data_IF_670114597656
#
_entry.id   IF_670114597656
#
_cell.length_a   1.000
_cell.length_b   1.000
_cell.length_c   1.000
_cell.angle_alpha   90.00
_cell.angle_beta   90.00
_cell.angle_gamma   90.00
#
_symmetry.space_group_name_H-M   'P 1'
#
loop_
_entity.id
_entity.type
_entity.pdbx_description
1 polymer ?
#
# COMPACT_ATOMS: atom_id res chain seq x y z
N UNK A 1 30.53 30.65 -6.52
CA UNK A 1 30.68 29.75 -5.50
C UNK A 1 30.49 28.30 -5.71
N UNK A 2 31.72 28.03 -6.18
CA UNK A 2 32.33 26.36 -6.51
C UNK A 2 31.97 25.23 -5.06
N UNK A 3 31.01 25.20 -5.01
CA UNK A 3 30.25 23.69 -3.99
C UNK A 3 31.60 22.71 -4.20
N UNK A 4 32.43 22.56 -3.35
CA UNK A 4 33.39 21.47 -3.47
C UNK A 4 32.06 20.05 -2.90
N UNK A 5 33.12 19.29 -4.38
CA UNK A 5 31.70 17.72 -4.82
C UNK A 5 32.81 16.85 -3.83
N UNK A 6 33.60 17.24 -2.85
CA UNK A 6 34.52 16.57 -2.00
C UNK A 6 33.93 15.15 -1.06
N UNK A 7 33.21 14.03 -1.34
CA UNK A 7 32.54 12.81 -0.87
C UNK A 7 32.71 11.48 -1.12
N UNK A 8 33.26 11.06 -2.47
CA UNK A 8 32.90 9.84 -3.05
C UNK A 8 34.10 10.20 -4.31
N UNK A 9 35.26 9.88 -3.89
CA UNK A 9 35.97 9.48 -5.38
C UNK A 9 36.06 8.11 -5.81
N UNK A 10 34.95 8.30 -6.85
CA UNK A 10 34.61 7.25 -8.08
C UNK A 10 35.89 7.34 -9.26
N UNK A 11 37.44 6.43 -8.42
CA UNK A 11 38.47 6.08 -9.73
C UNK A 11 37.59 5.79 -11.21
N UNK A 12 37.01 6.15 -11.47
CA UNK A 12 36.44 5.79 -12.80
C UNK A 12 37.38 6.26 -14.08
N UNK A 13 38.13 5.00 -15.05
CA UNK A 13 38.35 5.54 -15.97
C UNK A 13 37.55 5.81 -17.26
N UNK A 14 36.27 5.98 -17.54
CA UNK A 14 34.80 6.45 -17.90
C UNK A 14 33.93 7.91 -17.34
N UNK A 15 34.14 9.09 -17.97
CA UNK A 15 34.11 10.24 -17.59
C UNK A 15 32.59 10.45 -18.10
N UNK A 16 31.80 9.63 -18.81
CA UNK A 16 30.58 9.36 -18.81
C UNK A 16 29.85 8.59 -17.38
N UNK A 17 30.61 8.25 -16.70
CA UNK A 17 30.25 7.17 -15.59
C UNK A 17 29.96 8.01 -14.16
N UNK A 18 30.90 9.31 -14.45
CA UNK A 18 31.26 10.31 -13.25
C UNK A 18 29.81 11.11 -13.65
N UNK A 19 29.96 11.67 -14.83
CA UNK A 19 28.40 12.07 -14.31
C UNK A 19 27.39 11.45 -14.64
N UNK A 20 26.95 10.85 -15.01
CA UNK A 20 25.76 9.77 -14.65
C UNK A 20 25.88 9.73 -13.16
N UNK A 21 26.67 9.79 -12.38
CA UNK A 21 26.92 9.23 -10.78
C UNK A 21 26.59 10.35 -10.22
N UNK A 22 27.33 11.68 -10.50
CA UNK A 22 26.97 13.12 -10.21
C UNK A 22 25.67 13.94 -10.60
N UNK A 23 25.19 13.07 -11.38
CA UNK A 23 23.73 13.91 -11.51
C UNK A 23 22.78 12.76 -10.99
N UNK A 24 22.72 11.34 -10.78
CA UNK A 24 21.93 10.96 -9.74
C UNK A 24 22.11 10.94 -8.05
N UNK A 25 23.14 11.19 -7.82
CA UNK A 25 23.63 12.03 -6.68
C UNK A 25 23.23 13.27 -6.28
N UNK A 26 22.42 14.12 -7.30
CA UNK A 26 21.97 14.88 -7.18
C UNK A 26 20.30 15.40 -6.51
N UNK A 27 20.87 16.12 -5.40
CA UNK A 27 19.52 16.57 -5.13
C UNK A 27 18.77 17.40 -5.79
N UNK A 28 18.95 18.19 -6.94
CA UNK A 28 18.13 18.61 -8.09
C UNK A 28 17.10 17.22 -8.57
N UNK A 29 17.69 16.17 -9.16
CA UNK A 29 17.59 15.32 -9.53
C UNK A 29 16.32 14.38 -8.98
N UNK A 30 16.95 14.20 -7.42
CA UNK A 30 15.67 13.36 -6.57
C UNK A 30 14.60 14.02 -6.27
N UNK A 31 14.66 15.61 -6.26
CA UNK A 31 13.51 16.40 -6.07
C UNK A 31 12.68 16.62 -7.49
N UNK A 32 12.90 16.07 -8.63
CA UNK A 32 12.04 16.24 -9.71
C UNK A 32 11.56 14.76 -10.02
N UNK A 33 12.34 13.69 -9.50
CA UNK A 33 11.80 12.64 -9.59
C UNK A 33 10.78 12.51 -8.12
N UNK A 34 10.97 13.12 -7.26
CA UNK A 34 9.62 12.97 -5.59
C UNK A 34 8.31 13.94 -5.83
N UNK A 35 8.85 14.79 -6.79
CA UNK A 35 7.75 15.43 -7.59
C UNK A 35 6.35 15.05 -8.88
N UNK A 36 7.41 13.91 -9.49
CA UNK A 36 6.52 13.56 -10.51
C UNK A 36 5.89 12.00 -9.66
N UNK A 37 6.38 11.54 -8.95
CA UNK A 37 5.77 10.26 -8.42
C UNK A 37 4.56 11.20 -7.07
N UNK A 38 4.86 12.59 -6.59
CA UNK A 38 3.75 12.75 -5.91
C UNK A 38 2.70 13.46 -6.93
N UNK A 39 2.96 13.90 -8.05
CA UNK A 39 1.66 14.44 -9.05
C UNK A 39 1.27 13.03 -9.61
N UNK A 40 1.63 11.47 -9.35
CA UNK A 40 1.29 10.80 -9.63
C UNK A 40 0.91 10.12 -8.96
N UNK A 41 0.87 9.98 -7.56
CA UNK A 41 0.25 9.42 -6.50
C UNK A 41 -1.03 10.08 -5.84
N UNK A 42 -0.72 11.34 -6.49
CA UNK A 42 -2.49 12.30 -6.20
C UNK A 42 -3.91 11.80 -7.11
N UNK A 43 -2.80 11.51 -8.54
CA UNK A 43 -3.72 10.49 -10.00
C UNK A 43 -4.58 9.19 -8.85
N UNK A 44 -3.53 8.45 -8.74
CA UNK A 44 -4.17 7.26 -8.11
C UNK A 44 -4.89 7.18 -6.87
N UNK A 45 -4.55 8.31 -6.34
CA UNK A 45 -5.37 8.40 -5.00
C UNK A 45 -6.89 8.79 -5.69
N UNK A 46 -7.11 9.93 -6.53
CA UNK A 46 -8.43 10.21 -7.04
C UNK A 46 -9.34 8.98 -7.70
N UNK A 47 -8.28 8.60 -8.75
CA UNK A 47 -9.21 7.57 -9.60
C UNK A 47 -8.80 6.78 -8.97
N UNK A 48 -9.98 5.58 -8.99
CA UNK A 48 -9.95 4.28 -8.30
C UNK A 48 -9.10 3.20 -9.11
N UNK A 49 -8.43 2.30 -8.45
CA UNK A 49 -6.96 1.62 -8.71
C UNK A 49 -7.54 0.03 -9.15
N UNK A 50 -7.44 -0.29 -10.02
CA UNK A 50 -7.35 -2.30 -10.83
C UNK A 50 -8.94 -2.24 -10.60
N UNK A 51 -10.07 -1.21 -11.12
CA UNK A 51 -11.30 -1.29 -11.56
C UNK A 51 -11.41 -2.66 -13.13
N UNK A 52 -12.62 -2.96 -13.30
CA UNK A 52 -13.03 -3.24 -15.06
C UNK A 52 -12.50 -1.84 -16.02
N UNK A 53 -11.84 -2.17 -17.26
CA UNK A 53 -11.77 -1.15 -17.48
C UNK A 53 -13.32 -0.37 -18.13
N UNK A 54 -14.33 -1.35 -17.97
CA UNK A 54 -15.61 -0.72 -18.86
C UNK A 54 -16.35 -0.05 -17.03
N UNK A 55 -15.87 0.61 -16.26
CA UNK A 55 -16.27 0.89 -15.44
C UNK A 55 -15.70 2.41 -15.72
N UNK A 56 -14.42 2.44 -16.02
CA UNK A 56 -14.05 3.76 -16.52
C UNK A 56 -14.77 4.38 -17.74
N UNK A 57 -14.89 3.60 -19.02
CA UNK A 57 -15.66 3.99 -20.01
C UNK A 57 -16.87 4.59 -19.35
N UNK A 58 -18.14 3.46 -18.56
CA UNK A 58 -19.34 4.03 -18.11
C UNK A 58 -18.83 5.80 -17.40
N UNK A 59 -18.16 5.93 -16.52
CA UNK A 59 -17.75 7.27 -15.40
C UNK A 59 -17.21 8.39 -16.31
N UNK A 60 -16.31 7.88 -16.92
CA UNK A 60 -15.95 8.93 -17.81
C UNK A 60 -15.70 9.12 -19.33
N UNK A 61 -16.11 8.54 -20.00
CA UNK A 61 -16.29 8.36 -21.82
C UNK A 61 -14.94 7.15 -22.13
N UNK A 62 -15.35 6.86 -23.52
CA UNK A 62 -14.36 6.43 -24.08
C UNK A 62 -13.01 7.05 -24.30
N UNK A 63 -13.20 8.06 -24.45
CA UNK A 63 -11.77 9.07 -25.21
C UNK A 63 -11.31 8.77 -23.61
N UNK A 64 -11.00 9.27 -21.99
CA UNK A 64 -10.50 9.34 -21.06
C UNK A 64 -9.97 7.75 -20.51
N UNK A 65 -10.76 6.99 -21.09
CA UNK A 65 -10.42 5.57 -20.53
C UNK A 65 -9.11 4.98 -21.25
N UNK A 66 -9.57 5.34 -22.51
CA UNK A 66 -8.04 4.78 -23.33
C UNK A 66 -7.13 5.68 -22.92
N UNK A 67 -7.18 7.29 -22.63
CA UNK A 67 -6.16 7.93 -22.11
C UNK A 67 -5.25 7.02 -21.02
N UNK A 68 -6.34 6.42 -19.85
CA UNK A 68 -5.98 5.93 -18.46
C UNK A 68 -5.39 4.96 -18.89
N UNK A 69 -5.93 3.89 -19.67
CA UNK A 69 -4.62 2.76 -20.03
C UNK A 69 -3.68 3.07 -20.87
N UNK A 70 -3.79 3.86 -21.79
CA UNK A 70 -2.45 4.31 -22.60
C UNK A 70 -1.63 4.62 -21.64
N UNK A 71 -1.75 5.35 -20.35
CA UNK A 71 -0.53 5.58 -19.38
C UNK A 71 -0.76 5.07 -18.27
N UNK A 72 -1.77 3.75 -18.49
CA UNK A 72 -1.63 2.75 -17.18
C UNK A 72 -1.90 3.72 -15.45
N UNK A 73 -3.01 4.82 -15.88
CA UNK A 73 -3.51 5.63 -14.94
C UNK A 73 -4.44 4.76 -14.03
N UNK A 74 -4.94 3.96 -14.62
CA UNK A 74 -6.05 2.58 -13.61
C UNK A 74 -5.21 1.22 -12.96
N UNK A 75 -3.95 1.90 -13.22
CA UNK A 75 -2.93 0.67 -12.08
C UNK A 75 -1.43 1.68 -12.02
N UNK A 76 -1.92 2.42 -11.42
CA UNK A 76 -0.53 3.65 -11.53
C UNK A 76 0.49 2.82 -10.75
N UNK A 77 0.52 2.42 -9.64
CA UNK A 77 1.13 2.15 -8.54
C UNK A 77 2.10 0.62 -8.71
N UNK A 78 1.54 0.06 -10.16
CA UNK A 78 1.70 -1.22 -10.61
C UNK A 78 2.38 -1.04 -11.98
N UNK A 79 2.06 0.61 -12.19
CA UNK A 79 2.78 0.89 -13.66
C UNK A 79 4.57 0.86 -13.90
N UNK A 80 4.97 0.16 -14.81
CA UNK A 80 6.29 -0.28 -15.19
C UNK A 80 7.45 1.44 -14.98
N UNK A 81 6.51 2.09 -15.90
CA UNK A 81 7.35 3.96 -15.85
C UNK A 81 7.44 4.20 -13.99
N UNK A 82 5.97 4.33 -13.14
CA UNK A 82 6.11 4.37 -11.94
C UNK A 82 6.72 4.01 -10.65
N UNK A 83 7.41 2.39 -10.85
CA UNK A 83 8.41 1.73 -10.26
C UNK A 83 9.36 2.12 -11.03
N UNK A 84 9.74 2.42 -12.01
CA UNK A 84 11.01 2.79 -12.39
C UNK A 84 11.23 4.45 -11.54
N UNK A 85 10.57 5.07 -12.22
CA UNK A 85 10.79 6.40 -11.20
C UNK A 85 11.08 6.14 -9.81
N UNK A 86 10.51 5.32 -8.99
CA UNK A 86 10.65 5.03 -7.88
C UNK A 86 12.32 4.15 -7.49
N UNK A 87 12.44 3.45 -8.54
CA UNK A 87 13.61 2.77 -7.85
C UNK A 87 14.83 3.72 -7.93
N UNK A 88 15.18 4.21 -9.24
CA UNK A 88 15.34 5.60 -9.83
C UNK A 88 15.70 6.86 -8.38
N UNK A 89 14.58 7.07 -7.76
CA UNK A 89 14.48 7.97 -6.44
C UNK A 89 15.00 7.24 -4.86
N UNK A 90 14.81 5.53 -4.89
CA UNK A 90 15.75 4.90 -4.08
C UNK A 90 17.43 5.24 -4.11
N UNK A 91 17.65 4.75 -4.90
CA UNK A 91 19.30 4.92 -5.64
C UNK A 91 19.86 6.53 -4.97
N UNK A 92 18.89 7.38 -5.84
CA UNK A 92 19.05 8.87 -5.94
C UNK A 92 19.17 9.21 -4.37
N UNK A 93 18.42 9.11 -3.65
CA UNK A 93 18.05 9.22 -2.34
C UNK A 93 18.93 8.69 -1.45
N UNK A 94 19.23 7.16 -1.77
CA UNK A 94 20.50 6.71 -1.04
C UNK A 94 22.12 6.71 -1.45
N UNK A 95 22.20 7.53 -2.59
CA UNK A 95 23.64 7.96 -2.62
C UNK A 95 23.95 9.63 -2.15
N UNK A 96 22.56 10.19 -2.01
CA UNK A 96 22.81 11.23 -1.58
C UNK A 96 22.76 11.58 0.13
N UNK A 97 22.53 10.19 0.31
CA UNK A 97 22.81 9.45 2.01
C UNK A 97 24.25 9.28 2.23
N UNK A 98 24.19 8.44 1.33
CA UNK A 98 25.78 8.00 1.34
C UNK A 98 26.82 8.92 1.38
N UNK A 99 26.60 10.19 0.40
CA UNK A 99 27.57 10.98 0.19
C UNK A 99 27.62 12.15 1.56
N UNK A 100 26.60 12.59 2.26
CA UNK A 100 26.49 13.25 3.62
C UNK A 100 26.50 12.82 4.61
N UNK A 101 26.34 11.46 4.80
CA UNK A 101 26.23 10.86 5.99
C UNK A 101 28.16 10.54 6.94
N UNK A 102 28.91 10.66 6.08
CA UNK A 102 30.11 10.83 6.72
C UNK A 102 30.65 12.32 7.36
N UNK A 103 30.10 13.16 6.77
CA UNK A 103 30.70 14.66 7.02
C UNK A 103 29.17 14.78 8.29
N UNK A 104 28.60 14.38 8.04
CA UNK A 104 27.24 14.72 9.17
C UNK A 104 27.69 13.84 10.34
N UNK A 105 28.51 12.67 10.13
CA UNK A 105 28.41 11.85 11.44
C UNK A 105 30.13 12.71 12.34
N UNK A 106 31.01 12.99 11.71
CA UNK A 106 32.22 13.84 11.97
C UNK A 106 31.70 14.38 12.54
N UNK A 107 31.16 15.50 11.72
CA UNK A 107 30.68 16.93 12.46
C UNK A 107 29.44 16.72 13.81
N UNK A 108 29.33 15.68 13.70
CA UNK A 108 28.23 15.06 15.10
C UNK A 108 29.51 14.97 15.94
N UNK A 109 30.66 14.21 15.94
CA UNK A 109 31.89 13.44 16.83
C UNK A 109 32.81 14.79 17.32
N UNK A 110 33.52 15.94 16.13
CA UNK A 110 34.33 16.17 16.44
C UNK A 110 33.71 17.72 16.75
N UNK A 111 34.38 18.84 17.74
CA UNK A 111 34.56 19.66 18.42
C UNK A 111 35.36 20.73 17.54
N UNK A 112 36.00 20.70 16.76
CA UNK A 112 37.24 21.13 15.81
C UNK A 112 38.30 22.08 17.16
N UNK A 113 38.10 21.44 18.45
CA UNK A 113 39.14 21.88 19.37
C UNK A 113 40.73 21.71 19.14
N UNK A 114 41.55 20.88 17.70
CA UNK A 114 42.57 21.08 17.07
C UNK A 114 42.66 22.68 16.65
N UNK A 115 41.91 23.81 16.50
CA UNK A 115 41.78 24.93 15.70
C UNK A 115 42.89 25.23 15.59
N UNK A 116 43.81 26.22 14.66
CA UNK A 116 44.78 27.19 14.97
C UNK A 116 44.49 28.25 15.16
N UNK A 117 45.14 29.21 15.97
CA UNK A 117 44.93 30.47 16.36
C UNK A 117 44.29 31.48 15.11
N UNK A 118 45.38 30.85 14.32
CA UNK A 118 45.25 31.95 13.40
C UNK A 118 44.01 32.05 12.31
N UNK A 119 43.65 30.44 12.38
CA UNK A 119 42.06 30.41 12.23
C UNK A 119 41.03 30.80 13.02
N UNK A 120 41.24 31.04 14.02
CA UNK A 120 40.52 32.23 14.49
C UNK A 120 40.20 33.00 14.25
N UNK A 121 41.33 33.70 14.08
CA UNK A 121 41.21 35.17 13.37
C UNK A 121 40.52 35.47 12.30
N UNK A 122 40.09 34.32 11.33
CA UNK A 122 39.42 34.53 9.81
C UNK A 122 37.99 34.18 9.87
N UNK A 123 37.44 34.34 11.33
CA UNK A 123 36.04 34.22 11.52
C UNK A 123 35.57 35.19 11.35
N UNK A 124 34.49 35.39 10.73
CA UNK A 124 33.36 36.50 10.57
C UNK A 124 32.90 37.44 11.75
N UNK A 125 32.63 36.71 12.80
CA UNK A 125 31.78 36.85 14.97
C UNK A 125 32.80 36.28 15.30
N UNK A 126 33.93 37.26 15.68
CA UNK A 126 34.74 37.63 16.60
C UNK A 126 35.26 38.18 17.33
N UNK A 127 35.47 37.92 18.47
CA UNK A 127 35.48 39.27 19.89
C UNK A 127 36.91 39.14 20.42
N UNK A 128 37.99 39.72 21.01
CA UNK A 128 39.10 39.66 21.73
C UNK A 128 38.81 40.84 23.10
N UNK A 129 39.46 40.07 24.05
CA UNK A 129 39.56 41.33 25.13
C UNK A 129 40.75 40.38 26.10
N UNK A 130 40.81 41.20 26.55
CA UNK A 130 41.92 40.91 28.37
C UNK A 130 40.88 40.45 29.55
N UNK A 131 41.41 39.43 30.08
CA UNK A 131 41.19 38.89 31.36
C UNK A 131 41.94 39.20 32.41
N UNK A 132 41.48 39.32 34.14
CA UNK A 132 42.60 39.69 34.49
C UNK A 132 42.68 38.30 35.54
N UNK A 133 41.70 36.98 35.40
CA UNK A 133 42.02 35.93 36.21
C UNK A 133 42.83 34.82 35.47
N UNK A 134 43.20 33.86 35.88
CA UNK A 134 43.97 32.72 35.29
C UNK A 134 43.32 31.96 34.57
N UNK A 135 44.17 31.64 33.12
CA UNK A 135 43.65 31.13 31.68
C UNK A 135 42.88 29.70 32.35
N UNK A 136 42.78 29.18 33.13
CA UNK A 136 42.28 27.84 33.70
C UNK A 136 40.68 28.07 34.13
N UNK A 137 40.92 29.06 35.03
CA UNK A 137 39.79 29.38 36.18
C UNK A 137 39.02 29.93 34.59
N UNK A 138 39.47 31.11 34.18
CA UNK A 138 38.46 31.30 32.68
C UNK A 138 37.83 30.43 31.81
N UNK A 139 38.57 29.18 31.68
CA UNK A 139 38.36 28.24 31.25
C UNK A 139 37.13 27.50 31.15
N UNK A 140 36.91 27.29 32.34
CA UNK A 140 35.99 26.43 33.43
C UNK A 140 34.88 27.38 33.83
N UNK A 141 34.87 28.74 33.65
CA UNK A 141 34.24 29.37 34.09
C UNK A 141 32.98 29.42 32.51
N UNK A 142 33.65 30.22 31.24
CA UNK A 142 33.64 29.92 29.81
C UNK A 142 32.88 28.35 29.71
N UNK A 143 33.41 27.61 29.64
CA UNK A 143 32.83 25.93 29.92
C UNK A 143 31.54 26.09 31.00
N UNK A 144 31.41 26.61 32.40
CA UNK A 144 30.26 26.07 32.97
C UNK A 144 28.92 26.83 32.35
N UNK A 145 28.97 27.94 32.00
CA UNK A 145 28.20 29.04 31.49
C UNK A 145 27.53 28.60 29.85
N UNK A 146 28.42 28.04 28.95
CA UNK A 146 28.29 27.44 27.98
C UNK A 146 27.68 25.65 27.91
N UNK A 147 27.77 25.02 29.17
CA UNK A 147 27.07 23.75 29.65
C UNK A 147 25.70 24.43 30.33
N UNK A 148 25.39 25.50 30.95
CA UNK A 148 24.17 25.74 31.45
C UNK A 148 23.53 25.88 30.11
N UNK A 149 23.78 26.78 28.94
CA UNK A 149 23.37 27.26 28.29
C UNK A 149 23.25 25.69 27.03
N UNK A 150 23.04 24.82 27.69
CA UNK A 150 22.84 23.44 26.97
C UNK A 150 23.59 23.45 25.81
N UNK A 151 25.14 23.65 25.46
CA UNK A 151 25.65 23.79 24.52
C UNK A 151 26.81 22.14 25.23
N UNK A 152 26.67 21.35 24.24
CA UNK A 152 27.98 20.14 24.40
C UNK A 152 29.72 21.17 24.06
N UNK A 153 30.62 21.19 25.44
CA UNK A 153 31.76 21.64 25.46
C UNK A 153 32.78 20.85 25.48
N UNK A 154 34.14 20.74 24.70
CA UNK A 154 35.24 20.06 25.03
C UNK A 154 36.49 21.11 25.43
N UNK A 155 37.57 20.73 25.88
CA UNK A 155 38.47 21.80 26.03
C UNK A 155 39.79 21.27 25.64
N UNK A 156 40.93 21.53 24.90
CA UNK A 156 42.25 21.21 24.83
C UNK A 156 43.04 22.21 25.50
N UNK A 157 44.01 21.69 26.14
CA UNK A 157 45.49 22.98 26.79
C UNK A 157 46.22 22.60 25.58
N UNK A 158 46.89 23.64 25.27
CA UNK A 158 47.61 24.21 24.02
C UNK A 158 48.80 24.60 24.55
N UNK A 159 50.26 24.59 24.01
CA UNK A 159 51.28 25.57 24.20
C UNK A 159 50.75 26.30 23.44
N UNK A 160 50.86 28.00 24.08
CA UNK A 160 51.25 29.32 22.97
C UNK A 160 52.34 29.63 23.18
N UNK A 161 53.00 31.23 22.37
CA UNK A 161 53.93 31.67 22.89
C UNK A 161 54.51 32.74 23.96
N UNK A 162 53.13 32.53 24.53
CA UNK A 162 52.72 33.33 26.07
C UNK A 162 52.27 32.55 27.30
N UNK A 163 53.00 31.18 26.99
CA UNK A 163 52.40 29.90 28.33
C UNK A 163 51.18 29.25 27.69
N UNK A 164 50.83 28.50 29.09
CA UNK A 164 49.39 27.39 28.70
C UNK A 164 48.15 28.53 28.15
N UNK A 165 47.67 28.06 26.98
CA UNK A 165 46.16 28.28 26.55
C UNK A 165 45.47 27.08 26.98
N UNK A 166 44.06 27.68 27.10
CA UNK A 166 42.96 26.42 26.88
C UNK A 166 42.46 26.62 25.53
N UNK A 167 41.87 26.03 25.07
CA UNK A 167 41.15 26.26 23.68
C UNK A 167 39.66 25.25 24.15
N UNK A 168 38.58 26.51 24.37
CA UNK A 168 37.22 25.77 24.63
C UNK A 168 36.11 25.59 23.66
N UNK A 169 35.73 24.40 23.02
CA UNK A 169 34.95 24.27 21.69
C UNK A 169 34.06 24.15 22.46
N UNK A 170 32.68 24.74 21.93
CA UNK A 170 31.53 24.29 22.03
C UNK A 170 30.12 24.40 20.85
N UNK A 171 29.89 23.19 20.84
CA UNK A 171 28.71 23.11 19.79
C UNK A 171 26.91 22.84 20.26
N UNK A 172 26.15 23.30 19.57
CA UNK A 172 24.94 23.13 19.98
C UNK A 172 24.23 22.68 18.81
N UNK A 173 22.78 22.21 18.69
CA UNK A 173 22.06 21.82 17.17
C UNK A 173 22.60 20.90 16.46
N UNK A 174 23.63 20.40 16.40
CA UNK A 174 24.52 18.85 15.93
C UNK A 174 23.48 17.43 15.67
N UNK A 175 22.61 17.46 16.27
CA UNK A 175 20.99 16.90 16.55
C UNK A 175 20.34 16.76 15.37
N UNK A 176 20.52 18.08 15.00
CA UNK A 176 19.82 18.05 13.67
C UNK A 176 19.78 17.79 12.32
N UNK A 177 21.24 17.70 12.45
CA UNK A 177 21.86 17.19 11.23
C UNK A 177 21.75 15.63 11.04
N UNK A 178 21.03 15.34 12.18
CA UNK A 178 20.68 13.50 12.57
C UNK A 178 19.54 13.48 11.51
N UNK A 179 18.44 14.47 11.95
CA UNK A 179 17.18 14.18 11.61
C UNK A 179 16.95 14.36 10.34
N UNK A 180 18.16 15.11 9.34
CA UNK A 180 18.13 15.23 8.22
C UNK A 180 18.33 13.48 7.56
N UNK A 181 19.26 12.98 8.23
CA UNK A 181 19.88 11.58 7.52
C UNK A 181 18.31 10.66 8.06
N UNK A 182 17.65 10.72 9.49
CA UNK A 182 16.94 10.02 9.54
C UNK A 182 15.58 10.16 8.75
N UNK A 183 15.37 11.43 8.25
CA UNK A 183 14.53 11.87 7.71
C UNK A 183 14.12 11.32 6.12
N UNK A 184 15.34 11.40 5.71
CA UNK A 184 16.04 10.51 3.92
C UNK A 184 15.61 9.40 4.06
N UNK A 185 16.38 8.64 4.98
CA UNK A 185 16.20 6.92 5.37
C UNK A 185 15.07 6.31 5.48
N UNK A 186 13.94 7.29 6.22
CA UNK A 186 12.94 6.65 6.12
C UNK A 186 12.37 6.88 4.64
N UNK A 187 12.23 7.72 4.31
CA UNK A 187 11.76 8.04 2.76
C UNK A 187 12.69 6.99 1.77
N UNK A 188 13.47 6.47 1.69
CA UNK A 188 14.51 5.11 0.58
C UNK A 188 13.70 3.97 1.53
N UNK A 189 13.10 3.88 3.08
CA UNK A 189 12.70 2.73 3.57
C UNK A 189 11.34 2.68 3.26
N UNK A 190 10.48 3.68 3.04
CA UNK A 190 8.96 3.58 2.23
C UNK A 190 9.37 3.69 1.19
N UNK A 191 10.20 4.30 0.12
CA UNK A 191 10.23 3.50 -1.32
C UNK A 191 10.34 1.98 -1.62
N UNK A 192 11.35 1.50 -0.70
CA UNK A 192 11.93 0.11 -0.75
C UNK A 192 10.45 -1.03 -0.76
N UNK A 193 9.82 -0.28 0.44
CA UNK A 193 8.46 -1.41 0.98
C UNK A 193 7.64 -1.06 -0.19
N UNK A 194 7.14 -0.11 -0.75
CA UNK A 194 6.81 -0.08 -1.88
C UNK A 194 6.88 -0.53 -3.41
N UNK A 195 8.09 -0.58 -3.82
CA UNK A 195 8.96 -1.58 -4.41
C UNK A 195 8.69 -2.66 -4.21
N UNK A 196 8.37 -3.33 -2.98
CA UNK A 196 8.12 -5.05 -2.78
C UNK A 196 6.65 -5.42 -2.69
N UNK A 197 5.97 -4.51 -2.05
CA UNK A 197 4.29 -4.64 -2.15
C UNK A 197 3.77 -4.06 -3.79
N UNK A 198 4.53 -3.62 -4.59
CA UNK A 198 4.11 -3.35 -6.28
C UNK A 198 4.31 -5.07 -6.64
N UNK A 199 4.22 -5.12 -7.60
CA UNK A 199 4.46 -6.49 -8.46
C UNK A 199 5.68 -6.28 -8.95
N UNK A 200 6.89 -6.19 -8.51
CA UNK A 200 8.04 -5.89 -9.01
C UNK A 200 8.34 -6.74 -9.15
N UNK A 201 8.63 -7.36 -8.11
CA UNK A 201 9.17 -8.60 -7.35
C UNK A 201 8.58 -9.60 -8.09
N UNK A 202 7.21 -9.80 -7.81
CA UNK A 202 6.27 -10.77 -8.51
C UNK A 202 6.81 -11.15 -10.53
N UNK A 203 6.98 -9.57 -11.35
CA UNK A 203 7.31 -9.76 -12.51
C UNK A 203 8.84 -10.32 -12.40
N UNK A 204 9.40 -9.47 -11.50
CA UNK A 204 11.12 -10.21 -11.27
C UNK A 204 11.03 -11.92 -11.49
N UNK A 205 10.46 -12.49 -10.74
CA UNK A 205 10.62 -13.70 -10.50
C UNK A 205 9.56 -14.45 -11.45
N UNK A 206 9.16 -14.06 -12.25
CA UNK A 206 8.64 -14.46 -13.66
C UNK A 206 9.85 -14.43 -14.52
N UNK A 207 9.70 -13.01 -14.69
CA UNK A 207 11.55 -13.08 -15.67
C UNK A 207 12.38 -13.97 -15.66
N UNK A 208 12.82 -14.75 -14.48
CA UNK A 208 14.12 -15.07 -13.57
C UNK A 208 13.84 -16.47 -13.44
N UNK A 209 12.54 -16.84 -13.62
CA UNK A 209 12.23 -18.13 -13.72
C UNK A 209 11.22 -18.70 -14.75
N UNK A 210 11.39 -18.25 -16.43
CA UNK A 210 10.80 -18.34 -16.83
C UNK A 210 9.18 -18.97 -16.93
N UNK A 211 8.56 -17.99 -15.90
CA UNK A 211 7.52 -17.85 -15.34
C UNK A 211 6.17 -16.82 -16.78
N UNK A 212 5.42 -17.78 -17.07
CA UNK A 212 4.27 -16.84 -17.59
C UNK A 212 3.30 -17.14 -17.32
N UNK A 213 1.91 -15.34 -17.84
CA UNK A 213 0.64 -15.30 -17.07
C UNK A 213 -0.17 -16.75 -18.31
N UNK A 214 -0.89 -17.07 -17.04
CA UNK A 214 -2.22 -17.80 -17.36
C UNK A 214 -3.65 -17.08 -18.28
N UNK A 215 -3.71 -16.96 -19.64
CA UNK A 215 -4.56 -16.41 -19.94
C UNK A 215 -6.07 -17.23 -20.57
N UNK A 216 -5.72 -18.48 -19.52
CA UNK A 216 -7.26 -19.64 -19.57
C UNK A 216 -8.20 -19.21 -18.97
N UNK A 217 -8.94 -20.09 -18.58
CA UNK A 217 -10.36 -20.44 -17.99
C UNK A 217 -10.48 -21.77 -17.74
N UNK A 218 -10.67 -22.33 -16.37
CA UNK A 218 -10.90 -23.64 -16.05
C UNK A 218 -10.34 -23.64 -14.53
N UNK A 219 -10.02 -25.04 -14.16
CA UNK A 219 -9.74 -25.45 -12.61
C UNK A 219 -8.71 -24.87 -12.45
N UNK A 220 -8.31 -24.39 -11.11
CA UNK A 220 -6.81 -24.17 -10.83
C UNK A 220 -5.85 -25.05 -10.58
N UNK A 221 -6.85 -26.44 -10.74
CA UNK A 221 -6.21 -27.73 -10.51
C UNK A 221 -4.83 -28.27 -11.89
N UNK A 222 -5.67 -27.45 -13.09
CA UNK A 222 -5.57 -27.50 -14.54
C UNK A 222 -4.30 -26.55 -14.82
N UNK A 223 -4.27 -25.95 -13.71
CA UNK A 223 -3.05 -24.77 -14.43
C UNK A 223 -1.70 -25.57 -14.98
N UNK A 224 -1.21 -24.84 -15.39
CA UNK A 224 0.06 -25.32 -15.49
C UNK A 224 1.35 -24.74 -14.41
N UNK A 225 2.56 -25.56 -14.61
CA UNK A 225 3.37 -25.27 -13.34
C UNK A 225 4.20 -24.05 -13.86
N UNK A 226 4.27 -23.52 -15.09
CA UNK A 226 4.88 -22.30 -15.51
C UNK A 226 3.77 -21.30 -15.32
N UNK A 227 2.85 -21.37 -14.93
CA UNK A 227 2.20 -20.06 -14.13
C UNK A 227 1.60 -19.94 -13.23
N UNK A 228 2.45 -20.52 -12.28
CA UNK A 228 2.53 -20.94 -10.90
C UNK A 228 3.87 -20.37 -10.18
N UNK A 229 3.83 -19.36 -9.14
CA UNK A 229 5.43 -18.87 -8.59
C UNK A 229 5.56 -20.40 -7.62
N UNK A 230 6.78 -19.94 -7.42
CA UNK A 230 7.77 -20.75 -6.16
C UNK A 230 6.99 -20.43 -4.75
N UNK A 231 6.89 -21.44 -4.16
CA UNK A 231 6.57 -21.58 -2.45
C UNK A 231 7.12 -20.33 -1.79
N UNK A 232 8.52 -20.54 -2.40
CA UNK A 232 9.88 -19.65 -1.27
C UNK A 232 9.57 -18.33 -2.10
N UNK A 233 8.46 -17.64 -2.65
CA UNK A 233 8.04 -16.25 -2.58
C UNK A 233 8.53 -15.15 -1.72
N UNK A 234 9.52 -14.17 -1.83
CA UNK A 234 9.50 -13.64 -0.55
C UNK A 234 8.67 -12.38 -0.22
N UNK A 235 7.46 -11.92 -1.40
CA UNK A 235 6.49 -11.15 -1.20
C UNK A 235 5.03 -11.34 -2.46
N UNK A 236 4.17 -11.35 -2.05
CA UNK A 236 2.86 -11.22 -3.19
C UNK A 236 1.86 -10.69 -2.82
N UNK A 237 0.55 -10.18 -3.31
CA UNK A 237 -0.43 -9.90 -3.09
C UNK A 237 -1.45 -10.45 -4.08
N UNK A 238 -2.15 -10.95 -3.67
CA UNK A 238 -3.36 -11.65 -4.60
C UNK A 238 -4.54 -12.07 -3.80
N UNK A 239 -5.81 -12.36 -4.05
CA UNK A 239 -6.88 -12.68 -4.02
C UNK A 239 -7.22 -14.81 -3.77
N UNK A 240 -7.84 -15.09 -2.84
CA UNK A 240 -8.37 -16.31 -2.82
C UNK A 240 -9.87 -16.67 -2.62
N UNK A 241 -10.62 -17.26 -3.50
CA UNK A 241 -11.88 -17.30 -3.21
C UNK A 241 -12.24 -18.56 -2.49
N UNK A 242 -12.77 -18.54 -1.05
CA UNK A 242 -13.63 -19.52 -0.16
C UNK A 242 -15.05 -19.93 -0.16
N UNK A 243 -15.26 -20.62 -0.88
CA UNK A 243 -17.01 -20.98 -0.35
C UNK A 243 -17.06 -21.39 1.33
N UNK A 244 -18.33 -21.00 1.56
CA UNK A 244 -18.36 -21.59 3.11
C UNK A 244 -18.51 -23.28 3.21
N UNK A 245 -18.05 -24.27 4.05
CA UNK A 245 -17.36 -25.51 4.25
C UNK A 245 -16.24 -25.83 2.85
N UNK A 246 -15.78 -25.15 1.98
CA UNK A 246 -14.73 -25.58 1.45
C UNK A 246 -13.17 -24.97 1.65
N UNK A 247 -12.60 -25.84 0.97
CA UNK A 247 -10.95 -25.56 1.24
C UNK A 247 -10.38 -25.00 -0.17
N UNK A 248 -9.56 -23.76 0.62
CA UNK A 248 -8.42 -23.57 -0.96
C UNK A 248 -7.11 -23.48 -0.12
N UNK A 249 -5.95 -23.48 -1.14
CA UNK A 249 -4.78 -22.97 -0.95
C UNK A 249 -3.85 -22.51 -1.85
N UNK A 250 -4.58 -21.81 -2.75
CA UNK A 250 -3.81 -21.56 -4.42
C UNK A 250 -4.30 -19.97 -3.93
N UNK A 251 -3.58 -19.30 -4.01
CA UNK A 251 -4.42 -17.94 -4.09
C UNK A 251 -3.73 -17.19 -5.46
N UNK A 252 -4.51 -16.02 -6.47
CA UNK A 252 -4.66 -15.65 -7.88
C UNK A 252 -4.21 -14.33 -7.73
N UNK A 253 -3.31 -14.51 -8.28
CA UNK A 253 -2.37 -13.15 -8.47
C UNK A 253 -2.68 -12.83 -9.74
N UNK A 254 -3.93 -11.13 -9.92
CA UNK A 254 -4.01 -10.49 -11.34
C UNK A 254 -2.97 -9.64 -12.01
N UNK A 255 -3.00 -9.86 -13.33
CA UNK A 255 -1.76 -9.33 -13.75
C UNK A 255 -2.67 -8.98 -15.37
N UNK A 256 -1.91 -7.58 -15.85
CA UNK A 256 -2.40 -7.02 -16.75
C UNK A 256 -3.33 -8.18 -18.05
N UNK A 257 -2.22 -9.44 -18.31
CA UNK A 257 -3.08 -9.81 -19.33
C UNK A 257 -3.30 -11.10 -18.84
N UNK A 258 -3.36 -11.49 -17.81
CA UNK A 258 -4.10 -12.92 -17.25
C UNK A 258 -3.89 -12.91 -15.29
N UNK A 259 -3.74 -14.38 -14.95
CA UNK A 259 -3.62 -14.41 -13.85
C UNK A 259 -2.21 -15.27 -13.40
N UNK A 260 -1.44 -15.50 -12.82
CA UNK A 260 -0.22 -16.37 -12.49
C UNK A 260 -0.63 -16.96 -10.60
N UNK A 261 -0.80 -17.82 -10.20
CA UNK A 261 -0.85 -18.55 -8.94
C UNK A 261 0.09 -18.96 -8.60
N UNK A 262 -0.14 -18.54 -7.06
CA UNK A 262 0.73 -18.62 -5.49
C UNK A 262 0.08 -19.98 -4.94
N UNK A 263 0.85 -20.51 -4.58
CA UNK A 263 0.49 -21.88 -3.34
C UNK A 263 1.30 -21.53 -2.54
N UNK A 264 0.05 -22.04 -1.54
CA UNK A 264 0.47 -22.14 -0.07
C UNK A 264 1.00 -23.16 0.98
N UNK A 265 1.84 -23.03 1.74
CA UNK A 265 2.38 -24.20 2.45
C UNK A 265 1.57 -24.74 3.18
N UNK A 266 -0.14 -23.76 3.52
CA UNK A 266 -1.37 -24.01 4.26
C UNK A 266 -2.16 -24.07 3.39
N UNK A 267 -3.52 -24.42 4.01
CA UNK A 267 -4.86 -24.34 3.25
C UNK A 267 -5.69 -23.40 3.98
N UNK A 268 -6.70 -22.77 3.95
CA UNK A 268 -8.04 -22.03 4.37
C UNK A 268 -8.46 -22.70 4.10
N UNK A 269 -9.68 -22.88 5.13
CA UNK A 269 -11.44 -23.55 4.98
C UNK A 269 -12.18 -22.52 5.65
N UNK A 270 -13.13 -22.04 5.01
CA UNK A 270 -14.24 -21.02 5.54
C UNK A 270 -14.99 -21.83 6.28
N UNK A 271 -15.26 -22.08 8.03
CA UNK A 271 -16.31 -22.66 8.40
C UNK A 271 -17.01 -21.75 8.15
N UNK A 272 -17.47 -20.12 8.47
CA UNK A 272 -18.48 -19.63 8.16
C UNK A 272 -18.16 -17.92 7.89
N UNK A 273 -19.06 -17.19 7.12
CA UNK A 273 -18.95 -15.86 7.24
C UNK A 273 -20.02 -15.18 7.57
N UNK A 274 -19.77 -13.94 8.66
CA UNK A 274 -20.44 -13.66 9.34
C UNK A 274 -21.17 -12.24 8.51
N UNK A 275 -22.04 -11.74 9.04
CA UNK A 275 -22.24 -10.12 8.97
C UNK A 275 -23.50 -9.81 9.72
N UNK A 276 -22.79 -8.88 10.29
CA UNK A 276 -23.81 -8.28 11.22
C UNK A 276 -24.08 -6.56 10.81
N UNK A 277 -25.59 -6.23 11.27
CA UNK A 277 -26.53 -5.07 10.55
C UNK A 277 -26.22 -4.12 12.23
N UNK A 278 -26.51 -2.97 11.75
CA UNK A 278 -26.87 -1.80 12.59
C UNK A 278 -28.36 -1.88 11.92
N UNK A 279 -28.77 -1.06 13.21
CA UNK A 279 -30.60 -1.39 13.46
C UNK A 279 -30.74 -0.04 12.30
N UNK A 280 -30.23 0.36 11.95
CA UNK A 280 -30.19 0.84 10.47
C UNK A 280 -29.96 0.22 8.90
N UNK A 281 -30.25 -1.06 9.21
CA UNK A 281 -29.78 -1.83 7.86
C UNK A 281 -28.21 -1.58 7.51
N UNK A 282 -27.62 -0.64 8.16
CA UNK A 282 -25.99 -0.51 7.84
C UNK A 282 -25.28 -1.70 7.96
N UNK A 283 -24.02 -2.47 7.29
CA UNK A 283 -23.75 -3.27 7.16
C UNK A 283 -23.13 -3.32 8.84
N UNK A 284 -22.46 -3.67 9.81
CA UNK A 284 -21.74 -3.21 10.83
C UNK A 284 -20.04 -4.17 10.98
N UNK A 285 -20.32 -4.90 10.41
CA UNK A 285 -19.14 -6.21 10.84
C UNK A 285 -19.13 -7.48 9.54
N UNK A 286 -18.37 -7.50 8.77
CA UNK A 286 -17.53 -8.25 8.10
C UNK A 286 -16.78 -9.51 8.60
N UNK A 287 -16.81 -10.63 9.05
CA UNK A 287 -16.32 -11.71 9.08
C UNK A 287 -16.00 -12.99 9.09
N UNK A 288 -15.09 -13.73 8.37
CA UNK A 288 -14.73 -14.73 8.55
C UNK A 288 -13.91 -15.89 9.17
N UNK A 289 -14.94 -16.98 9.94
CA UNK A 289 -14.35 -18.02 11.03
C UNK A 289 -13.62 -19.01 9.98
N UNK A 290 -12.22 -19.01 9.81
CA UNK A 290 -11.11 -19.98 8.93
C UNK A 290 -10.81 -21.12 10.42
N UNK A 291 -10.37 -22.11 9.37
CA UNK A 291 -9.77 -22.81 9.84
C UNK A 291 -8.51 -23.09 9.13
N UNK A 292 -7.06 -22.67 9.41
CA UNK A 292 -5.80 -23.11 8.88
C UNK A 292 -5.40 -24.58 8.84
N UNK A 293 -5.13 -25.22 8.03
CA UNK A 293 -4.61 -26.26 7.84
C UNK A 293 -3.20 -26.43 7.35
N UNK A 294 -2.54 -26.76 7.86
CA UNK A 294 -0.62 -26.55 7.78
C UNK A 294 -0.37 -27.91 7.02
N UNK A 295 -0.14 -28.32 6.08
CA UNK A 295 0.65 -29.05 5.55
C UNK A 295 1.62 -29.59 5.75
N UNK A 296 2.49 -29.35 6.39
CA UNK A 296 4.02 -29.91 6.60
C UNK A 296 3.67 -30.68 7.85
N UNK A 297 3.10 -29.75 9.38
CA UNK A 297 2.02 -30.43 10.46
C UNK A 297 1.37 -31.02 10.65
N UNK A 298 0.81 -30.70 10.20
CA UNK A 298 -0.82 -31.53 9.77
C UNK A 298 -1.56 -30.82 11.06
N UNK A 299 -1.50 -29.90 11.74
CA UNK A 299 -1.87 -28.75 12.67
C UNK A 299 -2.98 -28.46 12.10
N UNK A 300 -3.84 -27.53 12.95
CA UNK A 300 -5.09 -26.85 13.15
C UNK A 300 -5.23 -26.16 13.66
N UNK A 301 -6.09 -24.68 12.93
CA UNK A 301 -5.84 -23.13 13.50
C UNK A 301 -6.90 -22.55 13.17
N UNK A 302 -7.54 -22.63 14.51
CA UNK A 302 -8.92 -21.76 14.03
C UNK A 302 -8.93 -20.44 14.51
N UNK A 303 -9.41 -19.32 13.32
CA UNK A 303 -8.70 -18.12 14.11
C UNK A 303 -10.26 -17.43 12.82
N UNK A 304 -10.52 -15.99 13.45
CA UNK A 304 -11.53 -15.17 12.37
C UNK A 304 -10.65 -14.20 12.26
N UNK A 305 -10.84 -13.48 10.89
CA UNK A 305 -10.63 -12.43 9.69
C UNK A 305 -11.64 -12.06 9.80
N UNK A 306 -11.21 -10.20 10.55
CA UNK A 306 -12.30 -9.34 9.97
C UNK A 306 -11.85 -8.27 9.45
N UNK A 307 -12.86 -6.91 8.61
CA UNK A 307 -12.59 -6.31 7.96
C UNK A 307 -11.33 -5.11 9.13
N UNK A 308 -10.29 -5.19 8.95
CA UNK A 308 -9.09 -4.70 9.36
C UNK A 308 -8.43 -4.99 10.30
N UNK A 309 -9.05 -6.55 10.55
CA UNK A 309 -8.53 -7.39 11.52
C UNK A 309 -7.60 -8.65 11.03
N UNK A 310 -5.95 -8.35 10.50
CA UNK A 310 -6.11 -9.04 9.63
C UNK A 310 -5.20 -10.81 10.67
N UNK A 311 -5.10 -12.08 10.41
CA UNK A 311 -4.55 -13.08 10.47
C UNK A 311 -3.48 -13.38 10.41
N UNK A 312 -2.19 -13.27 10.88
CA UNK A 312 -1.20 -13.42 10.45
C UNK A 312 -0.71 -14.87 10.64
N UNK A 313 -0.20 -15.96 9.39
CA UNK A 313 0.11 -17.16 9.25
C UNK A 313 1.53 -17.35 8.72
N UNK A 314 2.56 -18.55 9.18
CA UNK A 314 3.65 -17.77 8.43
C UNK A 314 4.01 -16.88 7.44
N UNK A 315 4.21 -16.11 8.01
CA UNK A 315 4.57 -14.67 7.57
C UNK A 315 3.60 -14.35 6.21
N UNK A 316 2.42 -15.12 6.34
CA UNK A 316 1.40 -14.61 5.54
C UNK A 316 0.29 -13.77 5.86
N UNK A 317 -0.49 -12.59 5.81
CA UNK A 317 -1.20 -11.90 6.29
C UNK A 317 -2.52 -12.21 4.99
N UNK A 318 -3.56 -12.49 6.03
CA UNK A 318 -4.82 -13.08 5.75
C UNK A 318 -6.22 -12.08 5.81
N UNK A 319 -6.95 -11.46 4.65
CA UNK A 319 -7.85 -10.11 4.93
C UNK A 319 -8.48 -10.43 4.56
N UNK A 320 -9.58 -9.73 4.97
CA UNK A 320 -11.08 -9.78 4.71
C UNK A 320 -11.33 -8.86 3.66
N UNK A 321 -11.37 -9.15 2.48
CA UNK A 321 -11.30 -8.34 1.21
C UNK A 321 -12.84 -8.08 0.68
N UNK A 322 -13.28 -8.90 0.17
CA UNK A 322 -14.46 -8.60 -0.11
C UNK A 322 -15.61 -10.22 0.02
N UNK A 323 -16.60 -10.15 -0.52
CA UNK A 323 -17.60 -11.34 -0.51
C UNK A 323 -18.50 -11.31 -1.80
N UNK A 324 -18.96 -12.74 -2.04
CA UNK A 324 -19.65 -12.59 -3.04
C UNK A 324 -20.56 -13.94 -2.85
N UNK A 325 -21.76 -13.86 -3.51
CA UNK A 325 -23.03 -15.03 -3.33
C UNK A 325 -22.28 -16.03 -4.09
N UNK A 326 -21.53 -16.73 -3.47
CA UNK A 326 -21.17 -18.32 -4.37
C UNK A 326 -21.97 -19.30 -4.46
N UNK A 327 -23.58 -19.19 -4.36
CA UNK A 327 -24.00 -20.27 -5.32
C UNK A 327 -25.68 -20.47 -4.04
N UNK A 328 -26.28 -18.95 -3.89
CA UNK A 328 -27.47 -19.24 -2.79
C UNK A 328 -28.21 -19.48 -4.19
N UNK A 329 -29.14 -20.19 -3.75
CA UNK A 329 -29.82 -20.79 -4.33
C UNK A 329 -31.61 -20.27 -4.59
N UNK A 330 -32.06 -19.83 -5.94
CA UNK A 330 -32.98 -18.79 -5.56
C UNK A 330 -34.29 -19.37 -6.14
N UNK A 331 -35.46 -19.32 -5.19
CA UNK A 331 -36.39 -19.97 -5.71
C UNK A 331 -37.64 -18.44 -6.06
N UNK A 332 -37.92 -18.40 -7.17
CA UNK A 332 -39.16 -17.86 -7.97
C UNK A 332 -40.11 -18.14 -7.94
N UNK A 333 -40.99 -17.54 -8.05
CA UNK A 333 -42.48 -17.49 -8.59
C UNK A 333 -42.76 -16.62 -10.08
N UNK A 334 -42.58 -17.59 -10.90
CA UNK A 334 -43.13 -16.94 -12.44
C UNK A 334 -44.67 -16.87 -12.40
N UNK A 335 -45.05 -15.84 -12.73
CA UNK A 335 -45.90 -14.89 -13.27
C UNK A 335 -46.43 -14.99 -14.61
N UNK A 336 -46.89 -15.77 -15.01
CA UNK A 336 -47.01 -15.61 -16.99
C UNK A 336 -48.45 -14.37 -17.15
N UNK A 337 -48.03 -13.42 -17.88
CA UNK A 337 -48.84 -12.24 -18.53
C UNK A 337 -49.70 -12.58 -19.32
N UNK A 338 -49.85 -13.78 -19.33
CA UNK A 338 -50.93 -14.07 -20.36
C UNK A 338 -52.47 -14.57 -19.26
N UNK A 339 -53.45 -14.31 -19.85
CA UNK A 339 -54.50 -14.83 -19.06
C UNK A 339 -55.05 -16.02 -18.40
N UNK A 340 -54.42 -16.69 -19.52
CA UNK A 340 -54.44 -18.22 -18.97
C UNK A 340 -53.67 -19.48 -18.71
N UNK A 341 -52.67 -18.56 -17.82
CA UNK A 341 -51.53 -19.42 -17.23
C UNK A 341 -51.21 -19.34 -15.98
N UNK A 342 -50.86 -20.71 -15.40
CA UNK A 342 -51.09 -20.82 -13.83
C UNK A 342 -49.19 -20.35 -13.51
N UNK A 343 -48.90 -19.93 -12.32
CA UNK A 343 -48.14 -19.48 -11.99
C UNK A 343 -47.29 -20.75 -12.05
N UNK A 344 -45.58 -20.70 -12.20
CA UNK A 344 -45.17 -21.71 -11.80
C UNK A 344 -43.48 -21.58 -11.20
N UNK A 345 -42.93 -22.54 -10.70
CA UNK A 345 -41.93 -22.05 -9.57
C UNK A 345 -40.86 -22.56 -10.55
N UNK A 346 -39.77 -21.36 -10.22
CA UNK A 346 -38.38 -21.41 -10.93
C UNK A 346 -36.90 -21.60 -9.46
N UNK A 347 -36.53 -22.53 -9.82
CA UNK A 347 -35.70 -22.86 -8.87
C UNK A 347 -34.01 -22.67 -9.42
N UNK A 348 -33.54 -22.31 -8.99
CA UNK A 348 -31.88 -22.51 -9.74
C UNK A 348 -30.72 -21.98 -8.86
N UNK A 349 -29.46 -22.56 -8.80
CA UNK A 349 -28.41 -21.36 -8.26
C UNK A 349 -27.87 -20.13 -8.89
N UNK A 350 -27.59 -19.71 -7.75
CA UNK A 350 -27.11 -18.15 -8.69
C UNK A 350 -25.32 -19.01 -9.44
N UNK A 351 -25.17 -18.05 -10.57
CA UNK A 351 -24.33 -18.53 -11.85
C UNK A 351 -24.99 -19.38 -12.52
N UNK A 352 -25.48 -20.20 -12.48
CA UNK A 352 -26.44 -20.98 -13.40
C UNK A 352 -27.43 -20.84 -14.34
N UNK A 353 -27.79 -21.77 -15.43
CA UNK A 353 -28.87 -21.26 -16.15
C UNK A 353 -29.66 -22.82 -16.11
N UNK A 354 -31.32 -22.42 -15.89
CA UNK A 354 -32.12 -23.21 -16.02
C UNK A 354 -33.07 -22.93 -17.28
N UNK A 355 -33.03 -24.58 -18.12
CA UNK A 355 -33.98 -24.42 -19.42
C UNK A 355 -35.33 -24.54 -19.20
N UNK A 356 -36.32 -23.84 -19.46
CA UNK A 356 -37.84 -23.79 -19.34
C UNK A 356 -37.89 -24.21 -20.52
N UNK A 357 -38.83 -25.39 -20.65
CA UNK A 357 -39.66 -25.91 -22.03
C UNK A 357 -41.52 -25.93 -21.61
N UNK A 358 -41.42 -24.87 -22.68
CA UNK A 358 -43.18 -24.67 -22.56
C UNK A 358 -43.87 -25.33 -23.78
N UNK A 359 -44.54 -26.05 -24.40
CA UNK A 359 -44.82 -26.03 -25.80
C UNK A 359 -43.97 -26.62 -26.95
N UNK A 360 -43.62 -25.77 -27.66
CA UNK A 360 -42.54 -25.73 -28.87
C UNK A 360 -41.85 -24.20 -28.75
N UNK A 361 -41.74 -24.10 -27.46
CA UNK A 361 -40.92 -22.83 -27.23
C UNK A 361 -39.69 -23.15 -25.57
N UNK A 362 -38.33 -22.91 -26.63
CA UNK A 362 -37.63 -23.09 -25.43
C UNK A 362 -36.77 -22.24 -24.78
N UNK A 363 -36.75 -21.54 -23.75
CA UNK A 363 -36.58 -20.21 -22.88
C UNK A 363 -35.54 -20.65 -21.60
N UNK A 364 -34.57 -19.63 -21.65
CA UNK A 364 -33.25 -20.50 -20.41
C UNK A 364 -33.30 -19.02 -19.51
N UNK A 365 -33.54 -19.49 -18.86
CA UNK A 365 -33.57 -18.50 -17.17
C UNK A 365 -32.37 -18.73 -16.56
N UNK A 366 -31.33 -17.88 -17.01
CA UNK A 366 -29.56 -17.11 -16.01
C UNK A 366 -29.70 -16.31 -15.16
N UNK A 367 -29.55 -16.71 -14.17
CA UNK A 367 -29.45 -16.39 -12.72
C UNK A 367 -27.89 -16.06 -12.62
N UNK A 368 -27.67 -14.22 -12.77
CA UNK A 368 -26.64 -14.14 -13.50
C UNK A 368 -25.53 -13.19 -11.58
N UNK A 369 -26.60 -13.31 -10.69
CA UNK A 369 -26.17 -12.79 -9.66
C UNK A 369 -27.27 -12.22 -8.63
N UNK A 370 -26.49 -12.78 -7.09
CA UNK A 370 -27.80 -12.03 -5.99
C UNK A 370 -27.05 -10.70 -5.69
N UNK A 371 -27.95 -9.64 -5.31
CA UNK A 371 -26.66 -8.54 -4.63
C UNK A 371 -28.11 -9.05 -3.42
N UNK A 372 -27.32 -9.24 -2.59
CA UNK A 372 -27.95 -9.67 -0.75
C UNK A 372 -27.80 -7.90 -0.40
N UNK A 373 -26.72 -7.28 -0.75
CA UNK A 373 -27.02 -6.06 0.41
C UNK A 373 -27.60 -4.99 -1.44
N UNK A 374 -28.35 -4.13 -1.29
CA UNK A 374 -28.60 -3.37 -2.10
C UNK A 374 -28.62 -1.55 -1.64
N UNK A 375 -27.65 -0.81 -1.93
CA UNK A 375 -27.82 0.63 -1.40
C UNK A 375 -28.36 1.27 -2.31
N UNK A 376 -29.53 1.81 -1.46
CA UNK A 376 -30.53 3.03 -2.59
C UNK A 376 -30.64 4.08 -1.76
N UNK A 377 -30.02 4.91 -2.97
CA UNK A 377 -30.49 6.42 -2.49
C UNK A 377 -32.10 6.63 -2.26
N UNK A 378 -32.50 7.06 -1.09
CA UNK A 378 -33.97 7.07 -0.81
C UNK A 378 -34.22 8.66 -0.83
N UNK A 379 -33.03 9.64 -1.26
CA UNK A 379 -32.95 11.34 -1.63
C UNK A 379 -34.16 11.74 -2.26
N UNK A 380 -34.19 10.66 -3.61
CA UNK A 380 -35.22 10.61 -4.72
C UNK A 380 -36.72 10.35 -4.78
N UNK A 381 -36.73 9.47 -3.91
CA UNK A 381 -38.51 9.10 -3.44
C UNK A 381 -39.38 9.67 -2.88
N UNK A 382 -38.92 10.75 -2.14
CA UNK A 382 -39.55 12.00 -1.33
C UNK A 382 -39.79 13.24 -2.12
N UNK A 383 -39.25 13.55 -3.18
CA UNK A 383 -39.39 14.71 -3.84
C UNK A 383 -40.88 15.54 -4.34
N UNK A 384 -42.01 15.68 -3.34
CA UNK A 384 -42.73 16.51 -4.07
C UNK A 384 -42.03 17.71 -4.75
N UNK A 385 -42.63 18.81 -5.39
CA UNK A 385 -41.76 19.60 -6.11
C UNK A 385 -41.14 20.66 -5.60
N UNK A 386 -41.19 21.00 -4.11
CA UNK A 386 -40.72 22.14 -3.02
C UNK A 386 -40.25 21.78 -1.85
N UNK A 387 -39.47 20.52 -1.90
CA UNK A 387 -38.65 19.89 -0.67
C UNK A 387 -37.54 19.62 -1.15
N UNK A 388 -36.33 20.23 -1.13
CA UNK A 388 -34.44 20.16 -0.90
C UNK A 388 -34.06 19.23 -0.48
N UNK A 389 -34.18 18.04 -0.99
CA UNK A 389 -33.68 16.77 -0.10
C UNK A 389 -32.10 17.02 0.04
N UNK A 390 -31.14 16.51 1.07
CA UNK A 390 -29.68 16.43 1.00
C UNK A 390 -29.23 15.46 -0.23
N UNK A 391 -28.80 15.22 -1.21
CA UNK A 391 -28.17 14.52 -2.39
C UNK A 391 -27.29 12.98 -1.12
N UNK A 392 -27.50 13.34 -0.04
CA UNK A 392 -26.51 12.31 0.81
C UNK A 392 -27.55 11.20 1.62
N UNK A 393 -28.68 10.96 1.56
CA UNK A 393 -29.66 10.31 1.69
C UNK A 393 -29.19 8.65 1.74
N UNK A 394 -28.04 7.95 1.79
CA UNK A 394 -27.84 7.06 1.22
C UNK A 394 -27.68 5.84 2.10
N UNK A 395 -29.17 4.98 1.84
CA UNK A 395 -29.42 4.09 2.83
C UNK A 395 -28.87 1.78 2.13
N UNK A 396 -28.35 1.23 3.19
CA UNK A 396 -28.19 -0.09 2.13
C UNK A 396 -29.75 -0.56 2.93
N UNK A 397 -30.28 -1.47 2.12
CA UNK A 397 -31.82 -1.86 2.14
C UNK A 397 -31.42 -3.66 2.14
N UNK A 398 -31.90 -4.21 3.33
CA UNK A 398 -31.56 -5.48 3.41
C UNK A 398 -33.01 -6.36 2.34
N UNK A 399 -32.90 -6.23 0.94
CA UNK A 399 -33.70 -7.58 0.79
C UNK A 399 -34.68 -8.54 1.62
N UNK A 400 -33.87 -9.28 2.50
CA UNK A 400 -34.63 -10.20 2.80
C UNK A 400 -35.05 -9.39 4.08
N UNK A 401 -35.18 -8.74 4.88
CA UNK A 401 -35.59 -7.61 6.12
C UNK A 401 -36.86 -6.85 5.20
N UNK A 402 -37.07 -6.23 4.17
CA UNK A 402 -38.26 -5.91 3.74
C UNK A 402 -38.98 -7.24 2.85
N UNK A 403 -38.75 -8.13 2.31
CA UNK A 403 -39.58 -9.16 2.27
C UNK A 403 -40.43 -9.31 3.04
N UNK A 404 -39.53 -9.84 4.11
CA UNK A 404 -40.29 -10.20 5.63
C UNK A 404 -41.54 -8.92 5.84
N UNK A 405 -41.39 -7.69 5.63
CA UNK A 405 -42.11 -6.95 6.53
C UNK A 405 -43.68 -6.58 5.02
N UNK A 406 -42.95 -7.12 3.73
CA UNK A 406 -44.10 -7.06 3.06
C UNK A 406 -45.09 -8.09 2.49
N UNK A 407 -44.61 -9.53 3.13
CA UNK A 407 -45.18 -10.67 3.39
C UNK A 407 -45.92 -11.50 4.42
N UNK A 408 -45.67 -10.09 5.63
CA UNK A 408 -46.05 -10.98 6.72
C UNK A 408 -45.38 -12.08 7.74
N UNK A 409 -45.55 -12.06 8.74
CA UNK A 409 -45.16 -13.06 9.55
C UNK A 409 -45.07 -14.44 9.29
N UNK A 410 -45.60 -14.72 8.47
CA UNK A 410 -46.10 -16.45 7.67
C UNK A 410 -44.96 -16.93 6.95
N UNK A 411 -43.87 -15.72 6.45
CA UNK A 411 -43.04 -16.61 5.81
C UNK A 411 -41.20 -16.57 6.91
N UNK A 412 -41.14 -17.94 6.84
CA UNK A 412 -39.93 -18.24 7.73
C UNK A 412 -39.33 -18.60 6.79
N UNK A 413 -38.25 -17.39 6.83
CA UNK A 413 -37.01 -17.79 6.35
C UNK A 413 -35.50 -18.52 6.52
N UNK A 414 -36.00 -19.75 5.70
CA UNK A 414 -34.84 -21.06 6.13
C UNK A 414 -33.56 -20.43 5.34
N UNK A 415 -32.84 -19.92 6.48
CA UNK A 415 -31.41 -19.71 6.18
C UNK A 415 -30.96 -20.78 7.12
N UNK A 416 -30.67 -22.36 6.64
CA UNK A 416 -29.61 -23.55 6.86
C UNK A 416 -28.55 -23.12 5.65
#
# INVERSE_FOLDING_TARGET
MTVSTQGIEIKTRRAWVRQAMELLSSMRFAISLLSIISIASVIGTVLKQNEPINNYVNQFGPFWSELFVTFSLHTIYSAWWFLLILAFLVLSTSLCIARHAPKILVDWRVFKEGMRSQSLKAFGNRASGALSEPTLEAAARVSRQLRAGGWRVKTQTRETPHGQGVMVAAKAGAVNKVGYLAAHSAIVLICIGALFDGDMVVRAQMWLGDKTVFKGGGLIADVPAENRLSLNNPTFRGNMLVPEGAQASTVILSQPDGVVLQDLPFSIELTKFVVEYYDTGMPKLFASDIVIHDKETGAQFAERVEVNHPVSYRGVQIYQSSFDDGGSTVFANALPMGALTKPFKIEGVIGSSVPLVRDNEQLTVEFTGLRVINVENMAGAKMGPDEGGSATDVRAVDLGARLKDHLGSGAKSTRE
#
